data_IF_605473788820
#
_entry.id   IF_605473788820
#
_cell.length_a   1.000
_cell.length_b   1.000
_cell.length_c   1.000
_cell.angle_alpha   90.00
_cell.angle_beta   90.00
_cell.angle_gamma   90.00
#
_symmetry.space_group_name_H-M   'P 1'
#
loop_
_entity.id
_entity.type
_entity.pdbx_description
1 polymer ?
#
# COMPACT_ATOMS: atom_id res chain seq x y z
N UNK A 1 33.06 -0.75 24.36
CA UNK A 1 32.47 -1.33 24.27
C UNK A 1 31.14 -1.42 24.84
N UNK A 2 30.51 -1.84 24.05
CA UNK A 2 29.00 -1.82 24.60
C UNK A 2 28.37 -2.00 25.96
N UNK A 3 27.50 -1.47 26.37
CA UNK A 3 27.51 -1.35 28.29
C UNK A 3 26.21 -2.71 28.07
N UNK A 4 26.18 -3.01 29.02
CA UNK A 4 24.44 -3.89 29.19
C UNK A 4 23.62 -2.93 29.21
N UNK A 5 22.25 -3.48 28.69
CA UNK A 5 21.34 -2.89 28.85
C UNK A 5 20.46 -3.23 30.13
N UNK A 6 19.92 -1.77 30.77
CA UNK A 6 19.34 -2.00 32.34
C UNK A 6 18.55 -2.48 32.38
N UNK A 7 17.13 -2.39 31.70
CA UNK A 7 16.30 -3.78 31.71
C UNK A 7 16.46 -4.84 31.38
N UNK A 8 17.60 -5.36 30.71
CA UNK A 8 18.04 -6.78 30.59
C UNK A 8 18.71 -7.26 31.87
N UNK A 9 19.53 -6.59 32.27
CA UNK A 9 20.54 -6.39 33.71
C UNK A 9 19.35 -6.69 34.97
N UNK A 10 18.11 -5.48 34.89
CA UNK A 10 17.30 -5.87 36.62
C UNK A 10 16.54 -7.15 36.26
N UNK A 11 16.17 -7.53 35.04
CA UNK A 11 15.45 -9.13 34.65
C UNK A 11 16.41 -10.10 34.80
N UNK A 12 17.90 -10.26 34.81
CA UNK A 12 18.30 -10.82 35.02
C UNK A 12 18.86 -11.41 36.60
N UNK A 13 19.50 -9.96 37.06
CA UNK A 13 19.40 -10.08 38.45
C UNK A 13 18.53 -10.91 39.10
N UNK A 14 17.04 -10.01 39.29
CA UNK A 14 16.03 -10.44 39.47
C UNK A 14 15.79 -11.97 39.72
N UNK A 15 16.25 -12.67 38.46
CA UNK A 15 15.71 -13.89 38.31
C UNK A 15 16.53 -15.01 38.89
N UNK A 16 18.17 -14.22 38.99
CA UNK A 16 19.24 -15.22 39.67
C UNK A 16 18.84 -15.04 40.82
N UNK A 17 18.13 -13.87 41.60
CA UNK A 17 17.53 -14.15 42.82
C UNK A 17 16.59 -14.85 43.19
N UNK A 18 15.82 -15.52 42.39
CA UNK A 18 14.54 -16.28 42.63
C UNK A 18 13.52 -15.55 42.76
N UNK A 19 13.42 -14.51 42.58
CA UNK A 19 12.33 -13.66 43.16
C UNK A 19 11.26 -13.08 41.90
N UNK A 20 10.07 -13.25 42.37
CA UNK A 20 8.97 -12.50 41.69
C UNK A 20 9.19 -11.24 41.01
N UNK A 21 8.18 -10.59 39.93
CA UNK A 21 8.46 -8.93 39.74
C UNK A 21 7.83 -8.15 41.20
N UNK A 22 6.59 -8.78 41.45
CA UNK A 22 6.03 -8.44 43.04
C UNK A 22 6.98 -8.40 44.23
N UNK A 23 7.46 -9.35 44.81
CA UNK A 23 8.24 -9.31 45.32
C UNK A 23 9.79 -8.49 45.32
N UNK A 24 10.23 -8.33 44.17
CA UNK A 24 11.44 -7.57 43.87
C UNK A 24 10.83 -6.27 44.06
N UNK A 25 9.81 -5.99 43.52
CA UNK A 25 9.40 -4.45 43.53
C UNK A 25 8.60 -3.65 44.80
N UNK A 26 7.88 -4.87 45.87
CA UNK A 26 8.20 -4.21 47.26
C UNK A 26 9.45 -3.97 47.96
N UNK A 27 10.48 -4.98 47.54
CA UNK A 27 11.94 -4.23 47.77
C UNK A 27 12.32 -2.98 47.24
N UNK A 28 12.00 -2.32 46.90
CA UNK A 28 12.24 -1.24 46.00
C UNK A 28 11.09 -0.17 46.30
N UNK A 29 9.88 -0.49 46.72
CA UNK A 29 9.14 0.26 46.87
C UNK A 29 8.60 0.74 45.94
N UNK A 30 8.33 -0.24 44.43
CA UNK A 30 7.79 0.17 43.15
C UNK A 30 6.59 -0.68 43.35
N UNK A 31 5.25 -0.72 42.42
CA UNK A 31 4.56 -1.57 42.03
C UNK A 31 5.31 -2.58 40.97
N UNK A 32 4.22 -3.84 41.42
CA UNK A 32 4.39 -4.57 40.45
C UNK A 32 4.44 -4.19 38.66
N UNK A 33 3.30 -3.43 38.66
CA UNK A 33 3.32 -3.00 37.35
C UNK A 33 4.33 -2.33 36.91
N UNK A 34 4.80 -1.18 37.90
CA UNK A 34 6.04 -0.53 37.52
C UNK A 34 7.15 -0.90 37.19
N UNK A 35 7.27 -2.22 38.29
CA UNK A 35 8.96 -3.46 37.45
C UNK A 35 8.44 -3.81 36.73
N UNK A 36 7.56 -4.47 35.97
CA UNK A 36 7.09 -4.79 34.83
C UNK A 36 7.33 -3.97 33.74
N UNK A 37 7.38 -2.75 33.51
CA UNK A 37 7.69 -2.02 32.74
C UNK A 37 8.80 -1.43 32.56
N UNK A 38 9.65 -1.25 33.85
CA UNK A 38 11.06 -1.41 33.40
C UNK A 38 11.92 -2.62 33.48
N UNK A 39 11.63 -3.45 33.40
CA UNK A 39 12.05 -5.12 32.98
C UNK A 39 11.90 -5.25 31.18
N UNK A 40 10.49 -4.87 30.90
CA UNK A 40 10.51 -4.51 29.30
C UNK A 40 10.94 -3.47 28.70
N UNK A 41 11.41 -2.96 29.18
CA UNK A 41 12.07 -1.45 28.44
C UNK A 41 10.78 -0.55 27.94
N UNK A 42 9.65 -1.01 28.15
CA UNK A 42 8.50 -0.09 28.09
C UNK A 42 8.88 1.63 28.68
N UNK A 43 9.25 1.55 29.91
CA UNK A 43 9.75 3.03 30.40
C UNK A 43 10.93 2.79 31.39
N UNK A 44 11.99 3.89 31.08
CA UNK A 44 13.05 4.39 31.80
C UNK A 44 12.72 4.83 33.27
N UNK A 45 13.88 4.23 34.12
CA UNK A 45 13.85 4.77 35.87
C UNK A 45 13.70 6.22 35.74
N UNK A 46 13.17 6.40 36.51
CA UNK A 46 13.82 7.67 37.05
C UNK A 46 15.31 7.68 37.55
N UNK A 47 15.76 9.11 38.46
CA UNK A 47 16.98 8.88 38.46
C UNK A 47 16.82 8.49 39.94
N UNK A 48 15.97 8.76 40.68
CA UNK A 48 15.93 7.93 41.96
C UNK A 48 15.73 6.92 41.96
N UNK A 49 14.69 6.29 41.21
CA UNK A 49 14.75 5.18 40.62
C UNK A 49 15.53 3.95 40.78
N UNK A 50 16.41 4.37 39.61
CA UNK A 50 17.83 3.86 39.12
C UNK A 50 18.69 3.74 40.33
N UNK A 51 18.63 4.74 41.21
CA UNK A 51 19.50 4.48 42.21
C UNK A 51 19.06 3.98 43.43
N UNK A 52 18.22 3.56 43.44
CA UNK A 52 17.50 2.51 44.73
C UNK A 52 17.66 1.21 44.05
N UNK A 53 17.36 1.18 42.92
CA UNK A 53 17.60 -0.45 42.08
C UNK A 53 18.55 -0.62 42.20
N UNK A 54 19.92 0.02 42.07
CA UNK A 54 21.63 -0.05 41.98
C UNK A 54 22.00 -0.82 43.66
N UNK A 55 21.36 0.08 44.32
CA UNK A 55 21.60 -0.26 46.04
C UNK A 55 20.89 -1.56 46.33
N UNK A 56 19.68 -1.86 46.00
CA UNK A 56 19.25 -3.44 46.34
C UNK A 56 19.55 -4.01 45.31
N UNK A 57 19.87 -4.22 44.06
CA UNK A 57 20.10 -4.92 43.00
C UNK A 57 20.88 -4.33 42.74
N UNK A 58 22.36 -5.58 42.18
CA UNK A 58 24.21 -5.62 41.98
C UNK A 58 23.78 -5.17 40.40
N UNK A 59 23.51 -3.94 39.87
CA UNK A 59 23.55 -3.70 38.59
C UNK A 59 24.71 -3.27 37.71
N UNK A 60 25.77 -3.15 38.46
CA UNK A 60 26.74 -2.04 38.06
C UNK A 60 26.92 -1.35 37.24
N UNK A 61 27.89 -1.40 36.24
CA UNK A 61 27.24 -0.49 35.09
C UNK A 61 26.65 -0.55 33.43
N UNK A 62 25.60 -0.06 33.89
CA UNK A 62 24.42 -0.24 32.87
C UNK A 62 24.34 1.05 31.90
N UNK A 63 24.06 0.73 30.52
CA UNK A 63 23.49 1.64 29.41
C UNK A 63 21.45 1.72 30.16
N UNK A 64 21.00 3.39 30.42
CA UNK A 64 20.30 3.23 30.33
C UNK A 64 19.71 4.06 29.26
N UNK A 65 19.20 3.40 28.35
CA UNK A 65 18.57 4.49 26.62
C UNK A 65 17.64 5.54 27.23
N UNK A 66 17.83 6.50 26.54
CA UNK A 66 17.10 7.88 26.53
C UNK A 66 15.74 7.48 26.28
N UNK A 67 14.57 8.36 26.89
CA UNK A 67 13.08 8.42 26.81
C UNK A 67 12.87 8.23 25.56
N UNK A 68 12.55 7.72 25.36
CA UNK A 68 12.02 6.99 23.56
C UNK A 68 12.24 6.15 22.70
N UNK A 69 13.65 6.03 22.95
CA UNK A 69 14.35 4.95 22.29
C UNK A 69 13.92 3.46 21.86
N UNK A 70 13.00 2.97 23.21
CA UNK A 70 12.25 1.64 22.88
C UNK A 70 10.97 2.24 22.01
N UNK A 71 10.34 3.05 22.30
CA UNK A 71 9.31 3.99 21.23
C UNK A 71 10.03 3.99 20.24
N UNK A 72 11.22 4.15 19.97
CA UNK A 72 11.57 4.78 18.52
C UNK A 72 11.69 3.53 17.72
N UNK A 73 12.23 2.03 18.51
CA UNK A 73 12.52 0.69 17.99
C UNK A 73 11.63 0.04 17.53
N UNK A 74 10.68 0.36 18.69
CA UNK A 74 9.28 -0.58 18.29
C UNK A 74 8.30 0.60 17.17
N UNK A 75 8.67 1.88 17.23
CA UNK A 75 7.73 2.08 15.90
C UNK A 75 8.37 1.79 14.49
N UNK A 76 9.67 1.72 14.54
CA UNK A 76 10.63 1.45 13.66
C UNK A 76 10.15 -0.18 12.96
N UNK A 77 9.84 -1.18 14.36
CA UNK A 77 9.34 -1.95 14.19
C UNK A 77 7.93 -2.32 13.28
N UNK A 78 7.09 -1.24 14.03
CA UNK A 78 5.22 -1.17 13.40
C UNK A 78 5.23 -0.87 12.02
N UNK A 79 6.62 -0.49 11.40
CA UNK A 79 6.79 0.16 10.23
C UNK A 79 7.14 -1.11 9.47
N UNK A 80 7.41 -2.39 9.98
CA UNK A 80 8.03 -3.67 9.57
C UNK A 80 6.59 -4.74 9.62
N UNK A 81 5.58 -4.51 10.33
CA UNK A 81 4.46 -5.69 10.52
C UNK A 81 3.23 -4.94 10.07
N UNK A 82 2.59 -5.74 8.68
CA UNK A 82 1.48 -4.96 7.88
C UNK A 82 0.43 -4.54 8.75
N UNK A 83 -0.02 -3.70 9.16
CA UNK A 83 -1.36 -2.60 8.84
C UNK A 83 -1.54 -3.05 7.64
N UNK A 84 -2.31 -4.21 7.15
CA UNK A 84 -3.05 -4.31 5.65
C UNK A 84 -3.63 -3.31 5.55
N UNK A 85 -3.93 -1.65 5.55
CA UNK A 85 -4.39 -0.32 5.13
C UNK A 85 -4.30 -0.76 4.06
N UNK A 86 -5.52 -0.75 3.03
CA UNK A 86 -4.60 -0.80 1.23
C UNK A 86 -4.02 0.66 1.10
N UNK A 87 -2.94 0.31 -0.07
CA UNK A 87 -2.49 1.10 -0.12
C UNK A 87 -3.17 1.91 -1.43
N UNK A 88 -2.97 3.46 -1.12
CA UNK A 88 -3.64 3.88 -2.35
C UNK A 88 -2.14 5.04 -2.75
N UNK A 89 -2.66 4.87 -3.85
CA UNK A 89 -1.38 5.69 -4.92
C UNK A 89 -1.80 7.16 -5.00
N UNK A 90 -1.20 7.92 -5.05
CA UNK A 90 -0.96 9.65 -4.46
C UNK A 90 -1.85 10.25 -5.59
N UNK A 91 -2.69 10.97 -5.40
CA UNK A 91 -3.16 11.59 -6.74
C UNK A 91 -3.26 13.22 -6.41
N UNK A 92 -2.79 14.01 -7.60
CA UNK A 92 -3.52 15.36 -7.80
C UNK A 92 -4.96 15.62 -7.43
N UNK A 93 -5.54 14.94 -8.02
CA UNK A 93 -7.09 15.14 -8.08
C UNK A 93 -8.05 14.07 -7.93
N UNK A 94 -8.92 14.09 -7.31
CA UNK A 94 -10.27 12.83 -6.63
C UNK A 94 -10.39 12.08 -8.03
N UNK A 95 -10.66 11.06 -8.34
CA UNK A 95 -11.08 9.92 -9.11
C UNK A 95 -12.39 10.58 -10.00
N UNK A 96 -13.40 11.29 -9.48
CA UNK A 96 -14.33 11.54 -9.12
C UNK A 96 -14.44 12.96 -10.62
N UNK A 97 -13.00 13.73 -10.28
CA UNK A 97 -13.07 14.83 -11.41
C UNK A 97 -12.70 14.55 -12.70
N UNK A 98 -11.65 13.36 -12.72
CA UNK A 98 -11.42 12.42 -13.84
C UNK A 98 -12.77 12.14 -14.44
N UNK A 99 -13.58 11.80 -13.86
CA UNK A 99 -14.79 10.83 -14.27
C UNK A 99 -15.79 11.88 -14.70
N UNK A 100 -16.03 13.18 -14.16
CA UNK A 100 -16.44 14.17 -14.34
C UNK A 100 -16.54 14.82 -15.57
N UNK A 101 -14.98 14.93 -16.16
CA UNK A 101 -14.18 15.07 -17.24
C UNK A 101 -14.55 14.35 -18.33
N UNK A 102 -14.46 12.92 -17.86
CA UNK A 102 -14.54 11.69 -19.52
C UNK A 102 -16.18 11.94 -19.48
N UNK A 103 -17.28 12.34 -18.77
CA UNK A 103 -19.08 12.26 -18.92
C UNK A 103 -18.88 13.73 -19.75
N UNK A 104 -17.86 14.66 -19.31
CA UNK A 104 -17.82 16.08 -20.13
C UNK A 104 -17.43 15.63 -22.01
N UNK A 105 -16.80 15.31 -22.21
CA UNK A 105 -15.76 14.63 -23.63
C UNK A 105 -16.24 13.33 -24.05
N UNK A 106 -17.21 12.66 -23.59
CA UNK A 106 -17.77 11.67 -24.11
C UNK A 106 -19.08 11.11 -23.53
N UNK A 107 -20.12 11.83 -23.46
CA UNK A 107 -21.43 11.20 -22.72
C UNK A 107 -21.91 10.37 -23.14
N UNK A 108 -22.21 10.00 -24.46
CA UNK A 108 -23.01 8.24 -25.09
C UNK A 108 -22.02 7.52 -24.71
N UNK A 109 -20.84 7.38 -24.53
CA UNK A 109 -20.04 6.23 -24.29
C UNK A 109 -19.96 5.95 -22.70
N UNK A 110 -19.78 7.01 -21.70
CA UNK A 110 -20.12 6.86 -20.45
C UNK A 110 -21.59 6.28 -20.11
N UNK A 111 -22.63 7.08 -20.94
CA UNK A 111 -24.01 6.71 -20.58
C UNK A 111 -24.16 5.22 -20.84
N UNK A 112 -24.08 4.68 -21.87
CA UNK A 112 -23.80 3.25 -21.88
C UNK A 112 -22.80 2.17 -21.37
N UNK A 113 -22.00 3.05 -20.89
CA UNK A 113 -20.86 1.72 -20.20
C UNK A 113 -21.47 1.60 -18.59
N UNK A 114 -22.42 3.00 -18.12
CA UNK A 114 -22.61 3.17 -16.71
C UNK A 114 -24.31 2.02 -16.52
N UNK A 115 -25.17 1.93 -18.02
CA UNK A 115 -25.98 1.14 -18.07
C UNK A 115 -25.51 -0.54 -17.84
N UNK A 116 -24.28 -0.60 -18.43
CA UNK A 116 -23.81 -1.82 -18.11
C UNK A 116 -23.34 -2.29 -16.59
N UNK A 117 -22.76 -1.20 -16.35
CA UNK A 117 -21.60 -1.37 -15.30
C UNK A 117 -22.54 -1.01 -13.85
N UNK A 118 -23.50 -0.78 -14.15
CA UNK A 118 -24.49 -0.21 -12.78
C UNK A 118 -25.98 -1.25 -12.87
N UNK A 119 -26.06 -2.25 -13.95
CA UNK A 119 -26.96 -3.51 -13.99
C UNK A 119 -25.82 -4.52 -12.98
N UNK A 120 -25.02 -4.47 -13.09
CA UNK A 120 -23.91 -5.47 -12.22
C UNK A 120 -24.57 -6.00 -10.83
N UNK A 121 -24.50 -7.24 -10.50
CA UNK A 121 -24.58 -7.26 -9.03
C UNK A 121 -23.63 -6.64 -7.90
N UNK A 122 -22.34 -6.61 -8.24
CA UNK A 122 -21.27 -6.20 -7.51
C UNK A 122 -20.86 -4.57 -8.00
N UNK A 123 -21.96 -3.90 -8.30
CA UNK A 123 -21.65 -2.73 -8.69
C UNK A 123 -21.57 -1.79 -7.17
N UNK A 124 -21.70 -2.01 -6.18
CA UNK A 124 -21.48 -0.96 -4.71
C UNK A 124 -19.63 -1.54 -4.76
N UNK A 125 -19.64 -2.53 -4.83
CA UNK A 125 -17.81 -3.07 -4.37
C UNK A 125 -16.91 -2.31 -5.76
N UNK A 126 -17.66 -2.28 -7.17
CA UNK A 126 -16.76 -1.64 -8.13
C UNK A 126 -17.14 0.12 -7.88
N UNK A 127 -18.50 0.65 -7.00
CA UNK A 127 -18.64 1.89 -7.08
C UNK A 127 -17.54 2.52 -5.49
N UNK A 128 -17.52 1.75 -4.72
CA UNK A 128 -16.28 1.97 -3.47
C UNK A 128 -14.72 1.85 -4.24
N UNK A 129 -14.54 0.59 -4.96
CA UNK A 129 -13.41 0.93 -5.43
C UNK A 129 -12.83 1.95 -6.54
N UNK A 130 -13.96 2.38 -7.49
CA UNK A 130 -13.37 3.37 -8.16
C UNK A 130 -12.83 4.68 -7.39
N UNK A 131 -13.64 5.28 -6.22
CA UNK A 131 -13.07 6.14 -5.35
C UNK A 131 -11.92 5.72 -4.57
N UNK A 132 -11.41 4.83 -4.64
CA UNK A 132 -9.67 4.70 -4.12
C UNK A 132 -9.08 4.14 -4.99
N UNK A 133 -9.17 4.79 -6.33
CA UNK A 133 -7.96 4.18 -7.54
C UNK A 133 -8.22 5.50 -7.92
N UNK A 134 -6.58 5.80 -7.98
CA UNK A 134 -5.71 6.71 -8.72
C UNK A 134 -5.72 6.72 -10.15
N UNK A 135 -6.28 7.94 -10.86
CA UNK A 135 -6.35 8.07 -12.16
C UNK A 135 -5.55 9.52 -12.81
N UNK A 136 -5.06 9.35 -13.22
CA UNK A 136 -4.13 10.59 -14.14
C UNK A 136 -4.71 11.25 -15.56
N UNK A 137 -6.05 10.43 -16.16
CA UNK A 137 -6.34 11.26 -17.01
C UNK A 137 -7.81 11.05 -17.12
N UNK A 138 -9.13 11.05 -17.70
CA UNK A 138 -10.09 10.81 -18.13
C UNK A 138 -9.93 9.58 -19.11
N UNK A 139 -8.88 9.28 -19.84
CA UNK A 139 -8.69 7.93 -20.54
C UNK A 139 -8.62 6.81 -20.18
N UNK A 140 -7.83 6.99 -18.57
CA UNK A 140 -7.65 5.92 -17.86
C UNK A 140 -9.14 5.40 -16.83
N UNK A 141 -9.94 6.00 -16.93
CA UNK A 141 -11.55 6.40 -16.01
C UNK A 141 -12.37 5.42 -17.46
N UNK A 142 -12.23 5.77 -18.62
CA UNK A 142 -12.72 4.65 -19.77
C UNK A 142 -12.05 3.79 -19.88
N UNK A 143 -11.31 3.31 -19.95
CA UNK A 143 -10.09 1.92 -20.06
C UNK A 143 -10.72 1.12 -18.39
N UNK A 144 -10.82 1.82 -17.08
CA UNK A 144 -11.31 1.38 -16.15
C UNK A 144 -12.58 0.84 -16.64
N UNK A 145 -13.51 1.62 -16.53
CA UNK A 145 -14.95 1.59 -17.01
C UNK A 145 -15.02 0.49 -17.84
N UNK A 146 -14.18 0.09 -19.10
CA UNK A 146 -14.37 -0.82 -20.27
C UNK A 146 -14.02 -2.21 -19.45
N UNK A 147 -12.98 -1.99 -18.98
CA UNK A 147 -12.82 -3.63 -17.78
C UNK A 147 -13.47 -3.85 -17.42
N UNK A 148 -14.51 -3.09 -16.42
CA UNK A 148 -15.88 -3.60 -15.86
C UNK A 148 -16.54 -4.28 -16.56
N UNK A 149 -17.30 -3.46 -17.53
CA UNK A 149 -17.88 -3.58 -18.46
C UNK A 149 -17.62 -4.98 -19.40
N UNK A 150 -16.78 -5.38 -18.91
CA UNK A 150 -16.05 -6.87 -20.00
C UNK A 150 -16.16 -7.78 -19.01
N UNK A 151 -16.52 -7.51 -17.38
CA UNK A 151 -16.74 -8.49 -16.43
C UNK A 151 -15.62 -8.51 -15.33
N UNK A 152 -14.54 -7.60 -15.30
CA UNK A 152 -13.69 -7.50 -14.43
C UNK A 152 -14.14 -7.33 -12.95
N UNK A 153 -13.96 -8.11 -11.78
CA UNK A 153 -14.20 -8.00 -10.39
C UNK A 153 -13.25 -7.21 -9.70
N UNK A 154 -13.43 -6.36 -8.48
CA UNK A 154 -12.86 -5.94 -7.78
C UNK A 154 -11.89 -6.59 -7.02
N UNK A 155 -10.23 -5.98 -6.77
CA UNK A 155 -9.56 -6.94 -5.56
C UNK A 155 -8.77 -5.96 -5.32
N UNK A 156 -8.25 -6.30 -4.48
CA UNK A 156 -7.46 -5.56 -3.01
C UNK A 156 -6.38 -6.91 -2.65
N UNK A 157 -5.03 -6.45 -3.47
CA UNK A 157 -3.70 -7.54 -3.36
C UNK A 157 -2.93 -6.60 -3.03
N UNK A 158 -1.69 -7.35 -2.28
CA UNK A 158 -0.13 -7.16 -2.87
C UNK A 158 0.33 -7.70 -4.02
N UNK A 159 0.73 -6.70 -4.94
CA UNK A 159 1.29 -6.69 -6.24
C UNK A 159 2.81 -8.14 -6.25
N UNK A 160 3.74 -8.05 -5.14
CA UNK A 160 4.28 -8.85 -4.51
C UNK A 160 3.57 -10.66 -4.19
N UNK A 161 2.81 -10.75 -3.98
CA UNK A 161 1.72 -11.64 -3.66
C UNK A 161 1.41 -12.86 -5.40
N UNK A 162 1.55 -11.74 -6.51
CA UNK A 162 0.99 -12.55 -7.47
C UNK A 162 2.72 -12.94 -8.71
N UNK A 163 3.87 -11.75 -8.06
CA UNK A 163 4.97 -11.89 -8.78
C UNK A 163 6.27 -11.08 -8.35
N UNK A 164 7.36 -11.67 -8.14
CA UNK A 164 8.38 -9.84 -7.81
C UNK A 164 8.61 -9.18 -9.74
N UNK A 165 8.03 -8.20 -9.67
CA UNK A 165 8.26 -7.28 -10.76
C UNK A 165 9.86 -6.92 -10.49
N UNK A 166 10.37 -6.64 -12.00
CA UNK A 166 11.71 -6.35 -12.11
C UNK A 166 13.11 -4.94 -11.80
N UNK A 167 11.94 -4.46 -10.62
CA UNK A 167 12.16 -3.26 -9.70
C UNK A 167 10.75 -3.10 -8.33
N UNK A 168 11.56 -2.72 -7.34
CA UNK A 168 10.62 -2.16 -6.47
C UNK A 168 9.29 -1.62 -7.14
N UNK A 169 8.47 -1.17 -6.16
CA UNK A 169 7.09 -0.65 -6.47
C UNK A 169 6.91 -0.36 -5.22
N UNK A 170 7.40 1.61 -5.00
CA UNK A 170 7.17 2.69 -4.39
C UNK A 170 6.32 3.46 -4.18
N UNK A 171 6.41 4.12 -3.29
CA UNK A 171 5.40 5.23 -3.17
C UNK A 171 6.29 6.92 -3.59
N UNK A 172 6.04 7.78 -4.33
CA UNK A 172 6.87 8.86 -5.26
C UNK A 172 7.43 9.52 -4.51
N UNK A 173 6.87 9.92 -3.16
CA UNK A 173 6.99 11.33 -2.43
C UNK A 173 7.78 10.71 -1.45
N UNK A 174 7.35 9.42 -0.89
CA UNK A 174 8.32 9.11 0.24
C UNK A 174 9.00 8.16 0.17
N UNK A 175 9.52 7.47 -0.85
CA UNK A 175 10.04 6.55 -1.61
C UNK A 175 10.26 5.52 -0.66
N UNK A 176 9.25 4.66 -0.05
CA UNK A 176 8.92 3.59 0.92
C UNK A 176 8.54 2.66 -0.63
N UNK A 177 9.07 1.57 -0.08
CA UNK A 177 8.85 0.45 -0.41
C UNK A 177 7.23 0.16 -0.24
N UNK A 178 6.15 -0.23 -1.32
CA UNK A 178 4.79 -0.37 -0.91
C UNK A 178 4.06 -1.45 -1.42
N UNK A 179 4.90 -2.26 -3.14
CA UNK A 179 4.58 -3.49 -3.31
C UNK A 179 4.03 -4.42 -2.63
N UNK A 180 4.37 -4.39 -1.37
CA UNK A 180 3.84 -5.70 -0.17
C UNK A 180 2.47 -5.14 0.44
N UNK A 181 2.24 -3.81 0.49
CA UNK A 181 0.77 -3.34 0.52
C UNK A 181 -0.43 -4.25 -0.21
N UNK A 182 -1.36 -4.31 0.00
CA UNK A 182 -2.79 -4.38 -1.08
C UNK A 182 -2.48 -3.19 -1.85
N UNK A 183 -2.80 -3.35 -3.26
CA UNK A 183 -2.96 -2.21 -4.13
C UNK A 183 -4.62 -2.85 -4.72
N UNK A 184 -5.28 -1.73 -4.68
CA UNK A 184 -6.71 -1.70 -5.34
C UNK A 184 -6.66 -2.01 -6.55
N UNK A 185 -7.56 -2.78 -7.04
CA UNK A 185 -6.93 -3.48 -8.53
C UNK A 185 -8.46 -3.95 -9.13
N UNK A 186 -8.14 -4.72 -10.17
CA UNK A 186 -9.39 -5.44 -11.13
C UNK A 186 -8.63 -6.57 -11.54
N UNK A 187 -9.57 -7.91 -11.57
CA UNK A 187 -9.07 -8.76 -12.11
C UNK A 187 -9.89 -9.38 -12.84
N UNK A 188 -9.73 -9.87 -14.43
CA UNK A 188 -10.79 -10.14 -15.35
C UNK A 188 -9.81 -10.95 -15.75
N UNK A 189 -10.83 -11.99 -15.88
CA UNK A 189 -10.09 -13.68 -16.54
C UNK A 189 -8.56 -14.15 -16.03
N UNK A 190 -8.52 -13.90 -14.94
CA UNK A 190 -7.09 -14.58 -14.19
C UNK A 190 -5.74 -13.10 -14.74
N UNK A 191 -6.08 -12.47 -15.43
CA UNK A 191 -5.27 -11.00 -15.57
C UNK A 191 -5.95 -9.89 -14.71
N UNK A 192 -4.82 -9.62 -13.65
CA UNK A 192 -4.62 -8.53 -12.65
C UNK A 192 -4.06 -7.45 -13.17
N UNK A 193 -5.11 -6.65 -12.43
CA UNK A 193 -4.74 -4.74 -13.16
C UNK A 193 -4.77 -3.80 -11.97
N UNK A 194 -3.30 -2.74 -11.99
CA UNK A 194 -3.53 -2.12 -10.99
C UNK A 194 -3.04 -0.53 -11.56
N UNK A 195 -3.74 -0.02 -10.66
CA UNK A 195 -3.80 1.29 -11.43
C UNK A 195 -2.60 2.10 -11.39
N UNK A 196 -1.80 3.22 -11.78
CA UNK A 196 -0.74 3.82 -11.39
C UNK A 196 0.11 3.78 -10.30
N UNK A 197 0.94 2.62 -10.97
CA UNK A 197 1.89 1.87 -10.04
C UNK A 197 2.93 2.41 -10.50
N UNK A 198 4.24 2.92 -8.75
CA UNK A 198 4.82 3.31 -9.30
C UNK A 198 6.60 2.94 -8.91
N UNK A 199 7.70 3.04 -9.49
CA UNK A 199 8.94 1.99 -9.30
C UNK A 199 9.70 2.63 -9.08
N UNK A 200 10.81 1.89 -8.24
CA UNK A 200 12.25 2.37 -7.87
C UNK A 200 13.18 2.14 -9.15
N UNK A 201 13.46 3.58 -9.74
CA UNK A 201 14.62 3.66 -10.67
C UNK A 201 15.55 4.50 -10.11
N UNK A 202 16.37 4.74 -11.00
CA UNK A 202 16.80 6.18 -11.07
C UNK A 202 16.74 7.55 -10.71
N UNK A 203 14.98 7.59 -11.22
CA UNK A 203 14.30 8.65 -10.94
C UNK A 203 13.31 7.59 -11.33
N UNK A 204 12.11 7.71 -10.00
CA UNK A 204 10.91 7.41 -10.07
C UNK A 204 9.92 7.26 -11.28
N UNK A 205 9.62 5.81 -12.17
CA UNK A 205 8.69 6.22 -12.85
C UNK A 205 7.29 5.36 -12.53
N UNK A 206 6.49 6.26 -12.74
CA UNK A 206 4.89 5.72 -12.84
C UNK A 206 4.46 5.25 -14.03
N UNK A 207 3.64 4.05 -13.84
CA UNK A 207 3.38 3.27 -15.13
C UNK A 207 1.55 3.70 -15.29
N UNK A 208 0.70 3.74 -15.81
CA UNK A 208 -0.91 4.23 -15.83
C UNK A 208 -1.70 2.63 -15.64
N UNK A 209 -0.81 1.39 -15.59
CA UNK A 209 -1.51 0.38 -15.25
C UNK A 209 -0.56 -0.88 -15.33
N UNK A 210 0.20 -1.50 -14.29
CA UNK A 210 0.34 -2.41 -13.73
C UNK A 210 -0.48 -3.94 -14.39
N UNK A 211 0.09 -4.94 -15.19
CA UNK A 211 -0.86 -6.09 -15.19
C UNK A 211 -0.31 -7.45 -15.09
N UNK A 212 -0.97 -8.39 -14.76
CA UNK A 212 -0.03 -10.02 -14.45
C UNK A 212 -1.13 -10.74 -14.76
N UNK A 213 -0.23 -11.26 -15.59
CA UNK A 213 -1.62 -12.65 -16.04
C UNK A 213 0.14 -13.88 -16.43
N UNK A 214 0.49 -14.33 -15.77
CA UNK A 214 1.51 -15.66 -16.03
C UNK A 214 3.12 -14.68 -15.74
N UNK A 215 2.67 -13.38 -16.14
CA UNK A 215 4.01 -12.25 -15.95
C UNK A 215 3.52 -11.40 -15.94
N UNK A 216 4.52 -10.08 -15.60
CA UNK A 216 4.34 -9.01 -15.71
C UNK A 216 4.47 -8.02 -16.41
N UNK A 217 3.58 -6.73 -16.82
CA UNK A 217 3.72 -6.38 -18.19
C UNK A 217 2.81 -4.73 -18.12
N UNK A 218 3.33 -3.58 -18.34
CA UNK A 218 2.44 -2.13 -18.65
C UNK A 218 1.33 -1.93 -19.51
N UNK A 219 1.14 -0.97 -19.02
CA UNK A 219 -0.07 -0.71 -19.94
C UNK A 219 -0.28 0.43 -19.59
N UNK A 220 0.51 1.32 -20.84
CA UNK A 220 0.13 2.81 -21.17
C UNK A 220 -0.96 3.22 -21.44
N UNK A 221 -1.53 4.69 -21.79
CA UNK A 221 -2.81 4.91 -22.12
C UNK A 221 -2.19 6.32 -22.51
N UNK A 222 -1.95 6.27 -24.06
CA UNK A 222 -1.52 7.86 -24.48
C UNK A 222 -3.16 8.46 -24.78
N UNK A 223 -2.91 9.68 -24.18
CA UNK A 223 -4.00 10.36 -25.14
C UNK A 223 -3.64 11.59 -26.20
N UNK A 224 -4.60 11.91 -26.97
CA UNK A 224 -4.10 12.65 -28.38
C UNK A 224 -3.32 14.03 -27.78
N UNK A 225 -2.01 13.76 -28.56
CA UNK A 225 -0.81 14.71 -28.49
C UNK A 225 0.61 14.45 -27.78
N UNK A 226 0.14 13.30 -26.88
CA UNK A 226 1.34 12.72 -26.18
C UNK A 226 2.34 11.23 -26.99
N UNK A 227 3.65 12.33 -26.68
CA UNK A 227 5.36 12.07 -27.41
C UNK A 227 5.75 10.51 -26.37
N UNK A 228 5.23 9.72 -26.45
CA UNK A 228 5.90 8.22 -25.58
C UNK A 228 7.01 8.44 -26.30
N UNK A 229 7.62 8.52 -27.22
CA UNK A 229 9.68 8.80 -27.33
C UNK A 229 10.49 9.57 -26.47
N UNK A 230 9.78 10.14 -25.79
CA UNK A 230 10.03 11.23 -25.00
C UNK A 230 10.93 10.49 -23.44
N UNK A 231 10.32 9.31 -22.88
CA UNK A 231 10.18 8.75 -21.44
C UNK A 231 11.37 7.45 -21.62
N UNK A 232 12.17 7.74 -22.02
CA UNK A 232 13.59 6.60 -21.56
C UNK A 232 13.62 5.67 -20.69
N UNK A 233 13.13 6.51 -19.48
CA UNK A 233 13.42 5.33 -18.39
C UNK A 233 11.93 4.49 -18.34
N UNK A 234 11.31 4.54 -19.29
CA UNK A 234 10.37 3.23 -19.05
C UNK A 234 10.77 1.65 -19.58
N UNK A 235 11.98 2.31 -20.47
CA UNK A 235 12.51 1.14 -21.21
C UNK A 235 13.28 0.53 -20.41
N UNK A 236 13.79 1.51 -19.06
CA UNK A 236 14.29 0.69 -17.88
C UNK A 236 13.29 -0.32 -17.44
N UNK A 237 12.57 0.09 -17.05
CA UNK A 237 11.67 -1.07 -16.24
C UNK A 237 12.47 -2.59 -16.44
N UNK A 238 12.50 -2.83 -17.81
CA UNK A 238 12.50 -3.89 -18.30
C UNK A 238 11.17 -4.61 -18.68
N UNK A 239 10.21 -3.94 -18.31
CA UNK A 239 8.44 -5.19 -18.74
C UNK A 239 8.06 -4.63 -19.82
N UNK A 240 7.64 -5.56 -20.10
CA UNK A 240 6.58 -5.37 -22.02
C UNK A 240 5.93 -4.17 -22.15
N UNK A 241 5.88 -3.59 -22.69
CA UNK A 241 4.98 -2.22 -22.81
C UNK A 241 3.97 -2.89 -23.87
N UNK A 242 2.47 -2.73 -23.15
CA UNK A 242 1.48 -2.46 -24.05
C UNK A 242 0.90 -0.82 -24.36
N UNK A 243 1.17 -0.36 -24.85
CA UNK A 243 0.89 1.19 -25.25
C UNK A 243 -1.03 0.94 -25.61
N UNK A 244 -1.90 1.46 -25.15
CA UNK A 244 -3.46 1.79 -25.67
C UNK A 244 -3.23 3.49 -26.05
N UNK A 245 -4.52 3.13 -27.37
CA UNK A 245 -4.07 5.05 -27.72
C UNK A 245 -5.85 5.19 -26.82
N UNK A 246 -5.89 6.62 -26.82
CA UNK A 246 -7.62 6.89 -26.69
C UNK A 246 -8.49 6.48 -27.38
N UNK A 247 -8.07 6.80 -28.52
CA UNK A 247 -8.91 6.26 -29.97
C UNK A 247 -9.09 4.56 -29.81
N UNK A 248 -8.26 3.65 -29.61
CA UNK A 248 -8.57 2.12 -29.38
C UNK A 248 -9.27 2.25 -28.06
N UNK A 249 -9.12 2.96 -27.12
CA UNK A 249 -10.24 2.55 -25.84
C UNK A 249 -11.67 3.07 -26.04
N UNK A 250 -12.34 4.33 -27.29
CA UNK A 250 -13.25 4.47 -27.59
C UNK A 250 -13.96 3.53 -28.55
N UNK A 251 -12.82 2.59 -29.52
CA UNK A 251 -13.06 1.79 -30.79
C UNK A 251 -13.84 0.72 -29.85
N UNK A 252 -13.09 -0.16 -28.87
CA UNK A 252 -13.36 -1.02 -27.99
C UNK A 252 -14.69 -0.78 -26.81
N UNK A 253 -15.08 0.19 -26.37
CA UNK A 253 -15.87 0.34 -26.29
C UNK A 253 -17.10 0.45 -26.66
N UNK A 254 -17.02 1.39 -27.83
CA UNK A 254 -18.43 1.46 -28.98
C UNK A 254 -18.01 0.04 -29.38
N UNK A 255 -17.76 -1.12 -29.62
CA UNK A 255 -17.51 -2.17 -30.65
C UNK A 255 -18.33 -2.90 -29.57
N UNK A 256 -17.95 -2.59 -27.66
CA UNK A 256 -18.67 -3.55 -26.83
C UNK A 256 -20.03 -3.28 -26.48
N UNK A 257 -20.92 -1.76 -26.40
CA UNK A 257 -22.04 -1.26 -26.45
C UNK A 257 -22.86 -1.87 -28.08
N UNK A 258 -21.94 -1.74 -29.23
CA UNK A 258 -22.91 -2.12 -30.32
C UNK A 258 -23.23 -3.76 -29.90
N UNK A 259 -21.97 -4.36 -29.54
CA UNK A 259 -22.28 -6.01 -29.83
C UNK A 259 -23.67 -6.34 -28.69
N UNK A 260 -23.61 -5.80 -27.34
CA UNK A 260 -24.73 -5.41 -26.42
C UNK A 260 -26.21 -5.30 -27.19
N UNK A 261 -25.94 -4.14 -27.42
CA UNK A 261 -27.32 -3.78 -28.33
C UNK A 261 -27.79 -4.70 -29.46
N UNK A 262 -26.95 -5.47 -29.75
CA UNK A 262 -27.69 -6.76 -31.28
C UNK A 262 -28.18 -7.94 -30.11
N UNK A 263 -27.09 -8.60 -29.47
CA UNK A 263 -27.58 -9.77 -28.48
C UNK A 263 -29.16 -9.23 -27.94
N UNK A 264 -29.30 -7.87 -27.14
CA UNK A 264 -30.82 -7.12 -26.94
C UNK A 264 -32.40 -7.28 -27.79
N UNK A 265 -31.69 -7.00 -29.01
CA UNK A 265 -32.58 -6.83 -30.16
C UNK A 265 -32.51 -8.27 -30.79
N UNK A 266 -32.09 -9.27 -30.49
CA UNK A 266 -32.12 -10.90 -30.99
C UNK A 266 -32.70 -11.39 -29.84
N UNK A 267 -32.46 -11.58 -28.57
CA UNK A 267 -33.00 -11.86 -27.54
C UNK A 267 -34.97 -11.34 -27.19
#
# INVERSE_FOLDING_TARGET
MFKYQFHLRLAEVRRKAGLTQQEAGEFVGISRGRWSQLETGYRTPSRDELQSLKCHFFLGEVYVPHSGTYRELRDAGAKLVSQSSLFLAWQDRDSFIRYWKAIKKYPVLIEGLMEVVSAREDFESIQYLFHRISFDSYVEVLYFLLLVACGATPISAPPLLLGQPPSPILEPRTRCEVGHFPHPGLDLQGTTYFFQVSFRLSIPIRVDILAHNGGWKTIEILREGYDFKADAGRQELGLPIQIVSEAEVIERISRLLKERANVERAA
#
